data_IF_065441680556
#
_entry.id   IF_065441680556
#
_cell.length_a   1.000
_cell.length_b   1.000
_cell.length_c   1.000
_cell.angle_alpha   90.00
_cell.angle_beta   90.00
_cell.angle_gamma   90.00
#
_symmetry.space_group_name_H-M   'P 1'
#
loop_
_entity.id
_entity.type
_entity.pdbx_description
1 polymer ?
#
# COMPACT_ATOMS: atom_id res chain seq x y z
N UNK A 1 36.77 7.24 -43.53
CA UNK A 1 36.96 7.02 -42.28
C UNK A 1 36.44 7.55 -40.76
N UNK A 2 37.12 8.92 -40.83
CA UNK A 2 37.21 9.66 -39.47
C UNK A 2 35.48 10.18 -39.21
N UNK A 3 35.18 11.13 -40.52
CA UNK A 3 33.79 12.09 -40.00
C UNK A 3 32.58 10.89 -39.62
N UNK A 4 32.50 9.56 -39.81
CA UNK A 4 31.27 8.28 -39.22
C UNK A 4 31.79 8.34 -37.63
N UNK A 5 32.69 8.32 -37.39
CA UNK A 5 33.67 8.26 -35.95
C UNK A 5 32.76 9.23 -35.11
N UNK A 6 34.04 10.64 -35.13
CA UNK A 6 32.92 11.86 -35.07
C UNK A 6 31.37 11.81 -34.83
N UNK A 7 30.77 11.44 -36.18
CA UNK A 7 29.47 12.10 -35.85
C UNK A 7 28.76 10.68 -34.91
N UNK A 8 29.37 9.65 -34.33
CA UNK A 8 29.19 8.37 -33.87
C UNK A 8 28.90 8.68 -32.50
N UNK A 9 30.23 9.78 -32.03
CA UNK A 9 30.31 10.04 -30.21
C UNK A 9 29.63 11.01 -30.06
N UNK A 10 29.18 12.07 -31.28
CA UNK A 10 27.93 13.51 -30.88
C UNK A 10 27.32 12.70 -30.25
N UNK A 11 26.70 11.69 -31.32
CA UNK A 11 25.07 11.24 -31.33
C UNK A 11 25.02 10.32 -30.02
N UNK A 12 26.39 9.81 -29.27
CA UNK A 12 26.43 8.98 -28.54
C UNK A 12 26.06 9.96 -26.71
N UNK A 13 26.87 11.30 -26.76
CA UNK A 13 26.84 12.19 -25.81
C UNK A 13 25.78 13.05 -25.90
N UNK A 14 24.62 13.05 -27.17
CA UNK A 14 23.63 13.78 -27.06
C UNK A 14 22.24 13.29 -26.29
N UNK A 15 22.39 11.25 -26.41
CA UNK A 15 21.47 10.75 -25.89
C UNK A 15 21.60 10.55 -23.93
N UNK A 16 22.94 10.81 -23.86
CA UNK A 16 22.71 10.84 -22.57
C UNK A 16 21.62 11.12 -21.61
N UNK A 17 20.93 12.12 -21.71
CA UNK A 17 19.94 12.56 -20.86
C UNK A 17 18.54 11.77 -20.97
N UNK A 18 18.53 11.25 -21.96
CA UNK A 18 17.58 10.25 -22.34
C UNK A 18 17.84 8.55 -21.77
N UNK A 19 19.18 8.29 -22.48
CA UNK A 19 19.86 7.24 -21.12
C UNK A 19 19.09 7.03 -19.42
N UNK A 20 19.72 8.59 -19.12
CA UNK A 20 19.63 8.65 -17.50
C UNK A 20 17.96 8.67 -17.64
N UNK A 21 16.85 9.13 -18.35
CA UNK A 21 15.55 9.11 -18.15
C UNK A 21 14.75 7.37 -17.92
N UNK A 22 15.34 6.64 -18.92
CA UNK A 22 15.34 4.89 -18.94
C UNK A 22 15.87 3.65 -18.41
N UNK A 23 17.20 4.57 -17.65
CA UNK A 23 17.77 3.33 -17.53
C UNK A 23 17.94 3.74 -15.89
N UNK A 24 17.69 5.22 -15.41
CA UNK A 24 17.95 5.83 -14.33
C UNK A 24 16.76 5.12 -13.12
N UNK A 25 15.96 4.38 -13.64
CA UNK A 25 14.74 3.64 -12.42
C UNK A 25 14.04 4.37 -11.86
N UNK A 26 12.82 4.27 -11.97
CA UNK A 26 11.80 4.68 -10.88
C UNK A 26 10.80 3.56 -10.25
N UNK A 27 11.48 2.58 -9.70
CA UNK A 27 10.64 1.91 -8.79
C UNK A 27 10.02 2.46 -7.23
N UNK A 28 9.77 3.72 -7.03
CA UNK A 28 9.22 3.78 -5.72
C UNK A 28 8.02 2.97 -5.94
N UNK A 29 7.96 1.62 -5.11
CA UNK A 29 6.94 1.15 -4.77
C UNK A 29 6.87 1.29 -3.12
N UNK A 30 6.79 2.19 -2.71
CA UNK A 30 6.28 2.89 -1.23
C UNK A 30 5.10 3.63 -1.06
N UNK A 31 3.99 3.13 -1.60
CA UNK A 31 2.49 3.69 -1.24
C UNK A 31 2.11 4.36 -0.23
N UNK A 32 3.31 4.22 0.80
CA UNK A 32 2.77 4.85 2.16
C UNK A 32 1.49 4.52 2.99
N UNK A 33 0.65 3.37 1.88
CA UNK A 33 -0.97 3.23 2.22
C UNK A 33 -1.18 2.22 3.34
N UNK A 34 -2.04 2.68 3.94
CA UNK A 34 -2.46 1.97 5.19
C UNK A 34 -3.81 1.15 4.68
N UNK A 35 -3.57 0.18 3.63
CA UNK A 35 -5.13 -0.20 3.26
C UNK A 35 -6.01 -0.94 4.08
N UNK A 36 -7.01 -0.83 4.73
CA UNK A 36 -7.80 -1.81 5.09
C UNK A 36 -8.78 -2.25 4.65
N UNK A 37 -9.04 -3.43 3.80
CA UNK A 37 -9.88 -3.66 2.80
C UNK A 37 -10.85 -4.92 4.26
N UNK A 38 -12.21 -4.97 3.69
CA UNK A 38 -12.81 -5.71 5.04
C UNK A 38 -14.24 -6.06 3.95
N UNK A 39 -14.33 -7.75 4.13
CA UNK A 39 -15.53 -8.35 3.00
C UNK A 39 -16.26 -9.08 4.11
N UNK A 40 -17.46 -8.84 4.00
CA UNK A 40 -18.22 -9.48 5.19
C UNK A 40 -19.55 -9.83 4.64
N UNK A 41 -20.15 -11.22 4.90
CA UNK A 41 -21.45 -11.68 4.48
C UNK A 41 -21.87 -12.86 5.67
N UNK A 42 -22.94 -12.20 6.05
CA UNK A 42 -23.42 -13.01 6.96
C UNK A 42 -25.27 -13.27 6.50
N UNK A 43 -25.33 -14.56 5.85
CA UNK A 43 -26.84 -14.91 5.42
C UNK A 43 -27.58 -16.40 6.24
N UNK A 44 -28.73 -16.06 5.93
CA UNK A 44 -29.28 -17.56 6.78
C UNK A 44 -30.14 -16.55 8.37
N UNK A 45 -30.69 -17.23 8.86
CA UNK A 45 -31.74 -16.96 10.06
C UNK A 45 -31.15 -16.83 11.36
N UNK A 46 -30.43 -15.98 12.32
CA UNK A 46 -29.75 -15.59 13.31
C UNK A 46 -28.15 -15.62 12.66
N UNK A 47 -28.29 -15.33 11.90
CA UNK A 47 -26.59 -15.06 11.17
C UNK A 47 -25.79 -13.65 12.03
N UNK A 48 -24.87 -13.70 12.67
CA UNK A 48 -23.97 -12.63 12.83
C UNK A 48 -22.88 -12.28 12.36
N UNK A 49 -22.47 -11.37 11.73
CA UNK A 49 -21.11 -10.65 11.60
C UNK A 49 -20.55 -9.63 11.67
N UNK A 50 -19.56 -9.47 12.48
CA UNK A 50 -18.51 -8.47 13.30
C UNK A 50 -17.61 -8.22 12.87
N UNK A 51 -16.86 -7.13 12.69
CA UNK A 51 -16.10 -6.93 11.66
C UNK A 51 -14.82 -5.87 12.87
N UNK A 52 -13.93 -6.15 13.60
CA UNK A 52 -13.02 -5.74 14.35
C UNK A 52 -11.52 -5.26 13.81
N UNK A 53 -11.69 -4.51 12.38
CA UNK A 53 -10.43 -4.22 12.36
C UNK A 53 -10.13 -2.62 12.80
N UNK A 54 -8.26 -2.47 13.11
CA UNK A 54 -8.00 -1.62 13.14
C UNK A 54 -6.72 -1.70 13.09
N UNK A 55 -6.25 -0.38 12.07
CA UNK A 55 -4.94 -0.06 11.59
C UNK A 55 -4.55 0.95 11.83
N UNK A 56 -3.03 1.15 11.94
CA UNK A 56 -1.80 1.79 12.02
C UNK A 56 -1.10 2.06 11.25
N UNK A 57 -0.76 3.08 11.17
CA UNK A 57 0.38 4.02 9.68
C UNK A 57 1.11 4.96 10.77
N UNK A 58 3.15 4.50 10.57
CA UNK A 58 3.29 5.27 11.62
C UNK A 58 3.47 5.81 12.97
N UNK A 59 2.94 4.92 13.58
CA UNK A 59 3.13 5.13 15.03
C UNK A 59 3.84 4.56 15.91
N UNK A 60 4.60 5.46 16.31
CA UNK A 60 5.97 4.38 17.34
C UNK A 60 5.34 4.01 18.64
N UNK A 61 3.85 4.84 19.23
CA UNK A 61 3.54 4.19 19.88
C UNK A 61 2.02 4.33 20.40
N UNK A 62 1.41 3.08 19.97
CA UNK A 62 -0.31 2.96 20.06
C UNK A 62 -0.27 1.86 20.64
N UNK A 63 -1.67 2.29 21.57
CA UNK A 63 -2.07 1.25 22.00
C UNK A 63 -3.68 1.18 21.33
N UNK A 64 -4.09 -0.35 20.86
CA UNK A 64 -5.26 -0.34 20.28
C UNK A 64 -5.74 -1.17 21.29
N UNK A 65 -7.20 -0.74 21.55
CA UNK A 65 -7.86 -1.87 22.24
C UNK A 65 -9.39 -1.88 21.83
N UNK A 66 -9.74 -3.21 21.26
CA UNK A 66 -11.17 -3.18 20.23
C UNK A 66 -11.75 -4.50 21.00
N UNK A 67 -11.86 -4.67 22.13
CA UNK A 67 -12.74 -5.70 23.44
C UNK A 67 -14.11 -5.48 22.92
N UNK A 68 -14.73 -6.25 22.37
CA UNK A 68 -16.17 -6.61 22.50
C UNK A 68 -16.97 -6.76 24.06
N UNK A 69 -18.06 -6.05 24.29
CA UNK A 69 -18.62 -6.08 25.93
C UNK A 69 -19.91 -6.42 25.33
N UNK A 70 -20.26 -8.08 25.52
CA UNK A 70 -21.88 -8.55 25.70
C UNK A 70 -21.91 -8.30 26.92
N UNK A 71 -23.22 -7.21 27.22
CA UNK A 71 -24.01 -6.93 28.27
C UNK A 71 -24.95 -7.88 27.91
N UNK A 72 -25.24 -8.55 29.16
CA UNK A 72 -26.98 -9.69 28.90
C UNK A 72 -27.62 -9.61 30.59
N UNK A 73 -28.54 -8.64 30.65
CA UNK A 73 -29.53 -8.96 32.00
C UNK A 73 -30.58 -10.14 31.80
N UNK A 74 -30.50 -10.68 32.63
CA UNK A 74 -31.45 -11.95 33.04
C UNK A 74 -32.11 -11.60 34.72
N UNK A 75 -33.45 -11.76 34.58
CA UNK A 75 -33.93 -11.54 35.84
C UNK A 75 -33.50 -12.36 36.95
N UNK A 76 -33.39 -11.71 38.08
CA UNK A 76 -33.00 -11.94 39.31
C UNK A 76 -33.87 -12.84 40.05
N UNK A 77 -35.53 -12.81 39.82
CA UNK A 77 -36.55 -13.48 39.85
C UNK A 77 -37.75 -12.54 38.96
#
# INVERSE_FOLDING_TARGET
>A
MARIRTARVIAAVAALPLAFAVLGGVAQADDGRNSTVNSQVAVGAGASNEANNASLNNSPFSVVDQSDTVITFTDLW
#
